data_IF_017935827637
#
_entry.id   IF_017935827637
#
_cell.length_a   1.000
_cell.length_b   1.000
_cell.length_c   1.000
_cell.angle_alpha   90.00
_cell.angle_beta   90.00
_cell.angle_gamma   90.00
#
_symmetry.space_group_name_H-M   'P 1'
#
loop_
_entity.id
_entity.type
_entity.pdbx_description
1 polymer ?
#
# COMPACT_ATOMS: atom_id res chain seq x y z
N UNK A 1 -28.24 13.13 2.14
CA UNK A 1 -28.59 12.31 1.47
C UNK A 1 -28.74 10.86 1.36
N UNK A 2 -29.92 9.99 1.80
CA UNK A 2 -30.40 8.79 1.96
C UNK A 2 -29.44 7.39 1.61
N UNK A 3 -28.92 7.03 2.29
CA UNK A 3 -27.60 6.12 1.24
C UNK A 3 -28.26 4.49 1.00
N UNK A 4 -28.64 3.71 0.65
CA UNK A 4 -29.69 2.71 0.10
C UNK A 4 -28.71 1.17 0.67
N UNK A 5 -28.96 0.64 1.49
CA UNK A 5 -28.67 -0.46 2.45
C UNK A 5 -28.64 -1.17 1.55
N UNK A 6 -29.53 -1.57 0.69
CA UNK A 6 -30.29 -2.75 0.08
C UNK A 6 -28.98 -3.38 -1.71
N UNK A 7 -28.22 -3.27 -1.36
CA UNK A 7 -26.93 -3.72 -2.40
C UNK A 7 -26.80 -4.89 -2.50
N UNK A 8 -27.60 -5.75 -2.09
CA UNK A 8 -27.21 -7.40 -1.73
C UNK A 8 -26.22 -7.36 -3.16
N UNK A 9 -25.40 -7.39 -2.57
CA UNK A 9 -24.29 -8.55 -3.26
C UNK A 9 -24.73 -9.40 -4.16
N UNK A 10 -24.45 -10.21 -5.57
CA UNK A 10 -24.49 -10.96 -5.59
C UNK A 10 -23.39 -12.20 -5.10
N UNK A 11 -24.36 -13.80 -5.44
CA UNK A 11 -23.01 -14.62 -5.24
C UNK A 11 -21.86 -15.24 -5.57
N UNK A 12 -22.05 -13.97 -6.92
CA UNK A 12 -20.76 -14.39 -7.75
C UNK A 12 -19.70 -12.83 -6.94
N UNK A 13 -20.13 -12.21 -6.65
CA UNK A 13 -19.03 -11.03 -5.37
C UNK A 13 -18.61 -11.34 -4.62
N UNK A 14 -19.06 -12.81 -4.52
CA UNK A 14 -18.20 -13.51 -2.67
C UNK A 14 -17.06 -14.66 -2.96
N UNK A 15 -16.88 -14.67 -4.48
CA UNK A 15 -16.20 -15.84 -4.87
C UNK A 15 -14.77 -15.00 -5.58
N UNK A 16 -13.94 -15.68 -5.58
CA UNK A 16 -12.39 -15.23 -5.96
C UNK A 16 -12.40 -15.53 -7.60
N UNK A 17 -12.57 -15.00 -8.73
CA UNK A 17 -12.56 -15.19 -9.84
C UNK A 17 -11.53 -16.23 -10.45
N UNK A 18 -11.80 -17.02 -11.59
CA UNK A 18 -10.86 -17.74 -12.01
C UNK A 18 -9.76 -16.60 -12.84
N UNK A 19 -8.54 -17.15 -12.54
CA UNK A 19 -7.66 -16.88 -12.73
C UNK A 19 -6.99 -16.22 -14.51
N UNK A 20 -7.28 -15.50 -14.47
CA UNK A 20 -6.53 -14.91 -16.22
C UNK A 20 -5.35 -13.77 -15.58
N UNK A 21 -4.21 -14.25 -16.70
CA UNK A 21 -3.08 -13.56 -16.47
C UNK A 21 -3.09 -12.04 -16.66
N UNK A 22 -2.27 -11.47 -15.58
CA UNK A 22 -2.33 -10.21 -15.08
C UNK A 22 -1.13 -9.66 -16.18
N UNK A 23 -1.31 -8.05 -16.36
CA UNK A 23 -0.02 -7.54 -17.35
C UNK A 23 1.62 -7.79 -16.61
N UNK A 24 2.46 -7.78 -16.80
CA UNK A 24 3.83 -7.99 -16.04
C UNK A 24 3.93 -7.52 -15.50
N UNK A 25 3.68 -5.79 -15.74
CA UNK A 25 3.97 -4.87 -14.83
C UNK A 25 2.45 -4.53 -13.74
N UNK A 26 1.96 -5.23 -13.96
CA UNK A 26 1.11 -5.29 -12.62
C UNK A 26 0.85 -6.21 -11.14
N UNK A 27 0.94 -5.52 -10.09
CA UNK A 27 1.16 -6.18 -8.75
C UNK A 27 0.34 -6.04 -7.73
N UNK A 28 -0.34 -7.10 -7.88
CA UNK A 28 -1.94 -6.74 -7.33
C UNK A 28 -1.37 -7.59 -5.81
N UNK A 29 -1.99 -7.14 -4.45
CA UNK A 29 -1.74 -7.84 -3.12
C UNK A 29 -2.64 -6.95 -2.07
N UNK A 30 -2.41 -7.80 -0.97
CA UNK A 30 -3.26 -7.15 0.30
C UNK A 30 -2.33 -6.73 1.53
N UNK A 31 -2.54 -5.96 2.14
CA UNK A 31 -2.19 -4.91 3.53
C UNK A 31 -1.37 -6.24 4.32
N UNK A 32 -2.12 -7.48 4.40
CA UNK A 32 -1.29 -8.70 5.56
C UNK A 32 -2.27 -9.51 4.41
N UNK A 33 -1.22 -10.77 4.58
CA UNK A 33 -1.50 -12.20 4.40
C UNK A 33 -2.13 -13.32 4.96
N UNK A 34 -1.34 -12.64 6.73
CA UNK A 34 -1.71 -13.75 7.77
C UNK A 34 -3.44 -13.45 8.59
N UNK A 35 -4.91 -13.06 7.65
CA UNK A 35 -5.67 -13.44 7.97
C UNK A 35 -6.51 -14.82 8.37
N UNK A 36 -6.83 -15.38 9.20
CA UNK A 36 -7.18 -16.35 9.84
C UNK A 36 -8.68 -16.48 8.82
N UNK A 37 -9.53 -15.76 8.67
CA UNK A 37 -10.93 -15.41 8.28
C UNK A 37 -11.08 -15.60 6.85
N UNK A 38 -9.90 -15.63 5.96
CA UNK A 38 -9.80 -16.16 4.36
C UNK A 38 -10.18 -17.60 4.55
N UNK A 39 -10.16 -18.72 5.69
CA UNK A 39 -10.17 -20.22 4.94
C UNK A 39 -11.48 -20.48 4.30
N UNK A 40 -11.52 -21.30 3.10
CA UNK A 40 -12.28 -21.78 2.55
C UNK A 40 -12.39 -21.09 1.03
N UNK A 41 -11.45 -19.78 1.16
CA UNK A 41 -11.56 -18.88 0.08
C UNK A 41 -10.10 -18.72 -0.40
N UNK A 42 -8.93 -18.41 0.42
CA UNK A 42 -7.36 -17.58 0.13
C UNK A 42 -6.87 -19.29 0.87
N UNK A 43 -6.92 -19.93 2.22
CA UNK A 43 -6.40 -20.85 2.72
C UNK A 43 -7.85 -22.00 2.83
N UNK A 44 -6.98 -23.20 2.35
CA UNK A 44 -7.89 -24.22 1.94
C UNK A 44 -6.83 -25.80 2.58
N UNK A 45 -5.39 -25.24 3.01
CA UNK A 45 -4.94 -26.19 3.72
C UNK A 45 -5.28 -26.32 5.16
N UNK A 46 -4.83 -27.58 6.06
CA UNK A 46 -5.01 -27.82 7.11
C UNK A 46 -3.43 -26.93 7.80
N UNK A 47 -3.55 -26.20 9.26
CA UNK A 47 -2.62 -25.59 10.11
C UNK A 47 -2.67 -26.41 11.50
N UNK A 48 -1.96 -27.03 11.75
CA UNK A 48 -1.98 -27.25 13.11
C UNK A 48 -2.12 -26.40 14.50
N UNK A 49 -1.49 -25.18 14.01
CA UNK A 49 -1.33 -24.22 15.09
C UNK A 49 -1.57 -22.65 14.47
N UNK A 50 -1.99 -21.27 15.38
CA UNK A 50 -2.13 -20.04 14.98
C UNK A 50 -0.41 -19.79 15.00
N UNK A 51 -0.20 -20.51 15.28
CA UNK A 51 1.78 -19.91 14.86
C UNK A 51 1.60 -20.45 13.67
N UNK A 52 1.58 -21.98 13.47
CA UNK A 52 2.07 -22.45 12.07
C UNK A 52 1.60 -21.78 10.94
N UNK A 53 -0.10 -21.59 11.10
CA UNK A 53 -0.51 -20.69 10.01
C UNK A 53 0.14 -19.57 10.09
N UNK A 54 0.73 -18.54 11.07
CA UNK A 54 1.20 -17.46 10.47
C UNK A 54 2.90 -17.50 10.06
N UNK A 55 3.00 -18.83 10.13
CA UNK A 55 4.55 -19.12 9.78
C UNK A 55 4.30 -19.68 7.95
N UNK A 56 3.60 -20.01 7.60
CA UNK A 56 3.39 -20.96 6.43
C UNK A 56 2.24 -20.64 5.35
N UNK A 57 0.93 -20.18 6.05
CA UNK A 57 0.06 -19.50 4.85
C UNK A 57 0.63 -18.56 3.56
N UNK A 58 1.63 -18.12 3.90
CA UNK A 58 2.25 -17.28 2.87
C UNK A 58 2.52 -17.72 1.43
N UNK A 59 2.90 -19.63 1.69
CA UNK A 59 3.41 -20.00 0.74
C UNK A 59 2.12 -20.51 -0.29
N UNK A 60 0.83 -20.27 0.90
CA UNK A 60 -0.55 -20.51 -0.19
C UNK A 60 -0.96 -19.59 -0.84
N UNK A 61 -1.04 -18.76 -0.29
CA UNK A 61 -1.48 -16.89 -0.46
C UNK A 61 -0.18 -16.34 -1.46
N UNK A 62 1.02 -16.60 -1.94
CA UNK A 62 1.51 -16.96 -3.33
C UNK A 62 1.19 -17.52 -4.30
N UNK A 63 0.20 -18.65 -4.29
CA UNK A 63 -0.10 -19.60 -5.46
C UNK A 63 -0.89 -19.22 -5.98
N UNK A 64 -1.98 -17.91 -5.54
CA UNK A 64 -3.47 -17.36 -6.13
C UNK A 64 -2.49 -16.81 -6.93
N UNK A 65 -2.52 -16.68 -8.18
CA UNK A 65 -2.78 -16.07 -9.68
C UNK A 65 -2.71 -14.66 -9.45
N UNK A 66 -3.91 -13.79 -9.01
CA UNK A 66 -3.96 -12.98 -8.58
C UNK A 66 -2.89 -12.09 -8.04
N UNK A 67 -2.04 -12.55 -7.04
CA UNK A 67 -1.38 -11.86 -5.70
C UNK A 67 0.29 -12.21 -6.11
N UNK A 68 0.78 -11.04 -6.58
CA UNK A 68 2.05 -10.72 -7.25
C UNK A 68 2.40 -9.73 -6.07
N UNK A 69 1.64 -9.43 -4.92
CA UNK A 69 2.48 -9.29 -4.06
C UNK A 69 1.81 -9.13 -2.92
N UNK A 70 2.38 -8.57 -1.73
CA UNK A 70 1.84 -8.37 -0.21
C UNK A 70 2.56 -7.10 0.13
N UNK A 71 1.66 -6.23 1.19
CA UNK A 71 2.68 -5.43 1.80
C UNK A 71 3.14 -5.81 3.28
N UNK A 72 4.21 -5.68 3.79
CA UNK A 72 4.70 -6.10 5.17
C UNK A 72 4.37 -4.70 6.24
N UNK A 73 3.30 -4.52 6.53
CA UNK A 73 2.46 -3.74 7.23
C UNK A 73 2.87 -3.65 8.95
N UNK A 74 3.62 -4.85 9.36
CA UNK A 74 4.09 -5.31 10.60
C UNK A 74 5.52 -4.34 11.18
N UNK A 75 6.05 -3.99 9.50
CA UNK A 75 7.11 -3.17 9.65
C UNK A 75 7.15 -1.77 10.32
N UNK A 76 5.94 -1.43 10.28
CA UNK A 76 5.75 -0.23 11.10
C UNK A 76 5.87 0.00 12.21
N UNK A 77 5.97 -0.92 12.98
CA UNK A 77 5.84 -0.95 14.72
C UNK A 77 7.89 -1.71 14.71
N UNK A 78 8.06 -1.97 14.50
CA UNK A 78 9.40 -2.79 14.29
C UNK A 78 10.42 -2.68 13.22
N UNK A 79 12.03 -2.30 13.21
CA UNK A 79 12.48 -2.70 12.15
C UNK A 79 12.54 -4.20 11.76
N UNK A 80 13.22 -4.62 10.84
CA UNK A 80 12.80 -5.77 9.92
C UNK A 80 13.75 -6.91 10.53
N UNK A 81 13.30 -8.21 11.01
CA UNK A 81 14.26 -9.11 11.15
C UNK A 81 15.08 -9.67 9.85
N UNK A 82 16.18 -9.64 9.95
CA UNK A 82 16.96 -10.67 8.22
C UNK A 82 16.20 -12.15 7.96
N UNK A 83 16.27 -12.35 9.35
CA UNK A 83 15.70 -14.50 9.24
C UNK A 83 13.87 -14.41 9.40
N UNK A 84 13.73 -13.40 9.30
CA UNK A 84 11.75 -12.86 9.00
C UNK A 84 11.94 -12.55 7.47
N UNK A 85 12.42 -12.15 6.65
CA UNK A 85 12.29 -11.59 5.42
C UNK A 85 12.90 -12.67 4.52
N UNK A 86 13.90 -13.68 5.37
CA UNK A 86 14.37 -14.73 4.25
C UNK A 86 13.63 -15.95 4.30
N UNK A 87 12.72 -15.91 5.17
CA UNK A 87 11.48 -16.94 5.65
C UNK A 87 10.56 -16.93 4.40
N UNK A 88 10.13 -15.05 4.63
CA UNK A 88 9.22 -14.90 3.23
C UNK A 88 9.43 -14.98 1.99
N UNK A 89 11.00 -14.57 1.67
CA UNK A 89 11.09 -14.75 0.76
C UNK A 89 11.75 -16.39 -0.25
N UNK A 90 11.78 -17.33 1.15
CA UNK A 90 11.50 -18.90 0.58
C UNK A 90 10.48 -19.22 0.22
N UNK A 91 9.56 -18.74 0.93
CA UNK A 91 8.31 -19.13 0.50
C UNK A 91 6.96 -18.40 -0.58
N UNK A 92 7.72 -17.57 -1.42
CA UNK A 92 7.54 -16.53 -2.40
C UNK A 92 8.63 -17.16 -3.56
N UNK A 93 7.47 -17.27 -4.55
CA UNK A 93 8.42 -17.20 -6.45
C UNK A 93 8.99 -15.91 -6.20
N UNK A 94 10.09 -15.64 -7.24
CA UNK A 94 11.23 -14.95 -8.25
C UNK A 94 10.14 -13.31 -8.39
N UNK A 95 9.38 -13.93 -9.40
CA UNK A 95 8.47 -12.73 -9.88
C UNK A 95 7.50 -12.13 -8.10
N UNK A 96 7.94 -12.71 -7.24
CA UNK A 96 6.71 -11.77 -5.88
C UNK A 96 7.59 -10.55 -5.19
N UNK A 97 6.59 -9.95 -4.79
CA UNK A 97 7.58 -8.33 -4.38
C UNK A 97 6.82 -8.08 -3.01
N UNK A 98 7.69 -7.52 -2.36
CA UNK A 98 6.81 -6.98 -1.03
C UNK A 98 7.01 -5.52 -0.87
N UNK A 99 5.55 -5.22 -0.58
CA UNK A 99 5.46 -3.58 -0.48
C UNK A 99 5.86 -3.73 1.10
N UNK A 100 7.12 -2.88 1.48
CA UNK A 100 7.48 -2.49 2.92
C UNK A 100 7.28 -1.36 3.52
N UNK A 101 6.15 -1.31 4.64
CA UNK A 101 5.81 -0.07 4.72
C UNK A 101 7.06 0.06 6.19
N UNK A 102 7.60 1.60 5.87
CA UNK A 102 8.69 1.90 6.86
C UNK A 102 8.55 1.82 8.28
N UNK A 103 9.38 1.92 9.12
CA UNK A 103 9.22 1.81 10.74
C UNK A 103 8.64 3.34 10.89
N UNK A 104 7.92 3.71 11.64
CA UNK A 104 7.16 5.12 12.07
C UNK A 104 7.69 5.42 13.11
N UNK A 105 8.86 5.30 13.80
CA UNK A 105 9.99 6.19 14.18
C UNK A 105 10.67 6.93 13.23
N UNK A 106 10.53 6.33 12.03
CA UNK A 106 11.19 7.26 10.93
C UNK A 106 10.19 8.84 10.13
N UNK A 107 9.08 8.35 10.62
CA UNK A 107 7.78 8.97 9.60
C UNK A 107 6.80 10.00 10.67
N UNK A 108 7.02 9.84 12.20
CA UNK A 108 6.17 10.45 13.24
C UNK A 108 6.71 11.38 13.73
N UNK A 109 6.44 12.90 13.37
CA UNK A 109 6.62 14.20 14.22
C UNK A 109 7.25 14.01 15.64
N UNK A 110 6.17 13.35 16.40
CA UNK A 110 5.87 13.33 17.89
C UNK A 110 5.46 12.21 18.15
N UNK A 111 5.71 11.35 18.96
CA UNK A 111 4.98 10.27 19.76
C UNK A 111 4.14 10.47 20.31
N UNK A 112 2.61 9.53 19.66
CA UNK A 112 1.27 9.70 20.12
C UNK A 112 1.13 10.03 22.00
N UNK A 113 0.33 10.36 22.35
CA UNK A 113 -0.36 10.27 23.87
C UNK A 113 -0.69 8.80 23.93
N UNK A 114 -0.09 7.91 24.17
CA UNK A 114 -0.63 6.68 23.41
C UNK A 114 0.71 5.49 24.99
N UNK A 115 0.02 4.62 25.24
CA UNK A 115 0.98 4.02 26.32
C UNK A 115 2.10 3.05 25.65
N UNK A 116 2.17 2.62 24.07
CA UNK A 116 2.76 1.69 24.00
C UNK A 116 3.95 2.52 23.74
N UNK A 117 4.02 3.83 23.60
CA UNK A 117 5.27 4.84 23.36
C UNK A 117 6.10 4.64 24.89
N UNK A 118 4.97 4.64 25.94
CA UNK A 118 6.19 4.64 27.49
C UNK A 118 6.69 6.18 27.79
N UNK A 119 7.68 6.05 28.27
CA UNK A 119 8.18 7.17 28.79
C UNK A 119 8.47 8.28 27.38
N UNK A 120 8.72 7.98 25.80
CA UNK A 120 8.15 8.69 24.67
C UNK A 120 7.18 9.34 24.73
N UNK A 121 5.83 9.35 24.77
CA UNK A 121 4.35 9.67 24.83
C UNK A 121 4.40 10.86 24.83
N UNK A 122 4.03 11.61 23.40
CA UNK A 122 3.58 12.93 23.96
C UNK A 122 5.28 13.90 23.67
N UNK A 123 6.69 13.11 23.72
CA UNK A 123 7.58 13.66 23.20
C UNK A 123 7.79 14.06 21.60
N UNK A 124 8.69 14.83 20.89
CA UNK A 124 9.18 15.41 20.02
C UNK A 124 10.12 13.96 19.36
N UNK A 125 9.88 13.63 18.35
CA UNK A 125 10.99 11.99 17.93
C UNK A 125 12.13 12.96 17.22
N UNK A 126 13.21 12.62 17.77
CA UNK A 126 14.32 13.08 17.52
C UNK A 126 14.98 11.97 15.79
N UNK A 127 14.43 11.02 15.53
CA UNK A 127 14.80 10.46 14.79
C UNK A 127 13.66 10.73 13.91
N UNK A 128 13.03 11.37 13.71
CA UNK A 128 12.38 11.98 12.49
C UNK A 128 12.75 12.18 11.14
N UNK A 129 12.54 11.63 9.93
CA UNK A 129 13.37 11.80 9.18
C UNK A 129 14.47 11.25 8.60
N UNK A 130 14.93 10.39 9.67
CA UNK A 130 16.68 10.18 10.26
C UNK A 130 16.99 8.86 8.76
N UNK A 131 17.78 9.52 8.18
CA UNK A 131 18.30 8.38 6.56
C UNK A 131 19.18 7.66 6.86
N UNK A 132 20.21 7.88 7.89
CA UNK A 132 21.65 7.05 8.83
C UNK A 132 20.58 5.74 9.41
N UNK A 133 19.31 6.35 9.80
CA UNK A 133 18.34 4.94 11.02
C UNK A 133 17.86 4.48 9.79
N UNK A 134 17.35 4.36 8.64
CA UNK A 134 16.70 3.67 7.85
C UNK A 134 17.94 2.95 6.96
N UNK A 135 19.01 3.25 6.92
CA UNK A 135 20.34 2.39 6.25
C UNK A 135 20.40 1.41 6.99
N UNK A 136 20.62 1.90 8.08
CA UNK A 136 21.53 1.12 9.38
C UNK A 136 20.39 -0.14 9.88
N UNK A 137 19.08 0.22 10.37
CA UNK A 137 18.29 -0.46 10.86
C UNK A 137 17.10 -0.75 10.09
N UNK A 138 16.71 -0.65 8.94
CA UNK A 138 15.82 -1.39 7.89
C UNK A 138 16.61 -1.98 6.60
N UNK A 139 17.26 -1.10 6.13
CA UNK A 139 17.67 -1.34 4.48
C UNK A 139 18.97 -2.76 4.78
N UNK A 140 19.87 -2.56 6.02
CA UNK A 140 20.45 -4.03 6.31
C UNK A 140 19.89 -4.85 6.26
N UNK A 141 18.81 -5.32 6.59
CA UNK A 141 18.09 -6.14 6.50
C UNK A 141 17.70 -6.75 5.17
N UNK A 142 17.60 -6.27 4.31
CA UNK A 142 17.28 -6.34 2.52
C UNK A 142 18.36 -6.54 2.02
N UNK A 143 19.43 -6.87 2.56
CA UNK A 143 20.99 -7.01 1.53
C UNK A 143 20.92 -8.48 1.34
N UNK A 144 20.17 -9.68 1.75
CA UNK A 144 20.37 -10.79 1.13
C UNK A 144 19.88 -11.00 -0.32
N UNK A 145 20.59 -11.89 -0.62
CA UNK A 145 20.44 -11.39 -2.71
C UNK A 145 18.70 -12.37 -2.60
N UNK A 146 18.37 -13.20 -1.99
CA UNK A 146 16.81 -14.02 -2.48
C UNK A 146 15.77 -13.10 -1.72
N UNK A 147 16.06 -12.15 -0.39
CA UNK A 147 15.37 -10.91 -0.15
C UNK A 147 15.66 -9.69 -1.08
N UNK A 148 16.53 -9.10 -1.39
CA UNK A 148 16.40 -8.25 -2.41
C UNK A 148 16.23 -8.49 -3.12
N UNK A 149 15.90 -9.42 -4.21
CA UNK A 149 15.18 -9.83 -5.24
C UNK A 149 13.45 -9.68 -5.49
N UNK A 150 12.98 -10.00 -4.16
CA UNK A 150 12.23 -9.82 -3.92
C UNK A 150 11.33 -8.77 -3.16
N UNK A 151 12.13 -7.39 -3.24
CA UNK A 151 12.05 -6.30 -2.52
C UNK A 151 10.89 -5.51 -3.55
N UNK A 152 10.42 -5.15 -3.21
CA UNK A 152 9.49 -3.88 -3.67
C UNK A 152 9.47 -2.56 -3.12
N UNK A 153 8.44 -1.34 -3.35
CA UNK A 153 8.59 0.15 -2.76
C UNK A 153 8.27 -0.18 -1.42
N UNK A 154 9.69 1.10 -0.71
CA UNK A 154 9.20 1.16 0.42
C UNK A 154 8.53 2.37 0.80
N UNK A 155 7.69 2.43 1.89
CA UNK A 155 6.23 3.26 2.00
C UNK A 155 6.87 4.20 3.36
N UNK A 156 6.86 5.06 3.26
CA UNK A 156 7.40 6.02 4.72
C UNK A 156 5.72 6.59 4.38
N UNK A 157 5.18 6.30 5.47
CA UNK A 157 3.80 6.68 5.54
C UNK A 157 3.58 7.57 6.58
N UNK A 158 3.30 8.52 6.69
CA UNK A 158 3.27 10.11 7.50
C UNK A 158 1.21 10.05 7.62
N UNK A 159 1.54 9.75 9.50
CA UNK A 159 0.28 9.98 10.09
C UNK A 159 -0.13 11.51 9.40
N UNK A 160 -1.76 11.93 9.56
CA UNK A 160 -2.18 13.29 9.40
C UNK A 160 -1.77 14.64 10.34
N UNK A 161 -1.12 15.31 10.76
CA UNK A 161 -0.70 16.62 11.32
C UNK A 161 -1.28 17.91 10.75
N UNK A 162 -1.41 18.51 11.93
CA UNK A 162 -1.43 19.91 11.86
C UNK A 162 -0.10 21.06 11.20
N UNK A 163 -0.40 22.01 10.53
CA UNK A 163 0.37 22.86 10.35
C UNK A 163 1.29 23.74 11.93
N UNK A 164 0.21 23.52 12.81
CA UNK A 164 1.20 23.99 13.92
C UNK A 164 2.04 23.26 14.74
N UNK A 165 2.10 21.69 14.33
CA UNK A 165 3.02 20.74 14.23
C UNK A 165 4.12 21.17 13.41
N UNK A 166 3.74 21.21 12.84
CA UNK A 166 4.92 21.67 11.34
C UNK A 166 4.64 22.03 10.45
N UNK A 167 5.05 23.37 9.90
CA UNK A 167 4.53 24.00 8.67
C UNK A 167 4.57 23.31 7.57
N UNK A 168 3.64 23.36 6.48
CA UNK A 168 3.72 22.29 5.34
C UNK A 168 4.99 22.56 4.61
N UNK A 169 5.49 23.69 4.30
CA UNK A 169 6.52 24.15 3.75
C UNK A 169 7.99 23.34 4.27
N UNK A 170 7.88 23.35 5.49
CA UNK A 170 9.09 23.13 6.33
C UNK A 170 9.22 21.83 6.40
N UNK A 171 7.49 21.12 6.44
CA UNK A 171 7.78 19.90 6.37
C UNK A 171 8.26 18.81 4.77
N UNK A 172 7.65 19.81 3.83
CA UNK A 172 8.25 19.01 2.45
C UNK A 172 9.67 19.39 1.75
N UNK A 173 10.18 20.61 2.95
CA UNK A 173 11.79 20.92 2.70
C UNK A 173 12.81 19.70 3.34
N UNK A 174 12.14 19.45 4.47
CA UNK A 174 12.96 18.34 5.05
C UNK A 174 12.96 17.13 4.98
N UNK A 175 11.47 16.45 4.36
CA UNK A 175 11.07 15.23 2.99
C UNK A 175 11.90 15.50 1.82
N UNK A 176 12.70 16.25 0.92
CA UNK A 176 13.04 16.10 -0.15
C UNK A 176 14.54 15.91 0.38
N UNK A 177 15.15 16.95 1.36
CA UNK A 177 16.64 16.66 2.16
C UNK A 177 16.71 15.11 2.10
N UNK A 178 15.98 14.58 3.55
CA UNK A 178 15.85 12.97 3.35
C UNK A 178 15.68 12.01 2.47
N UNK A 179 15.24 12.37 1.30
CA UNK A 179 15.10 11.37 0.22
C UNK A 179 16.10 11.27 -0.43
N UNK A 180 16.68 12.71 -0.49
CA UNK A 180 17.82 13.06 -1.40
C UNK A 180 19.01 11.50 -0.88
N UNK A 181 19.36 11.66 0.42
CA UNK A 181 20.21 11.08 1.13
C UNK A 181 19.80 9.28 1.52
N UNK A 182 18.61 8.89 1.16
CA UNK A 182 18.67 7.37 0.20
C UNK A 182 19.66 6.77 -0.45
N UNK A 183 19.84 5.64 -0.22
CA UNK A 183 20.41 4.45 -1.06
C UNK A 183 19.62 4.92 -2.52
N UNK A 184 20.14 4.60 -3.34
CA UNK A 184 19.32 4.52 -4.84
C UNK A 184 18.82 3.23 -5.56
N UNK A 185 19.40 2.22 -4.91
CA UNK A 185 19.10 0.46 -5.16
C UNK A 185 18.01 0.21 -4.75
N UNK A 186 17.15 1.21 -3.85
CA UNK A 186 15.81 0.32 -3.65
C UNK A 186 14.98 1.37 -4.04
N UNK A 187 13.30 1.10 -4.06
CA UNK A 187 12.26 2.02 -4.84
C UNK A 187 11.77 2.55 -3.31
N UNK A 188 11.50 3.94 -3.73
CA UNK A 188 10.75 4.89 -2.23
C UNK A 188 9.22 5.03 -2.55
N UNK A 189 8.23 4.77 -1.70
CA UNK A 189 7.13 6.02 -2.02
C UNK A 189 6.70 6.39 -0.86
N UNK A 190 5.60 8.08 -0.83
CA UNK A 190 5.58 8.45 0.31
C UNK A 190 3.92 8.71 0.18
N UNK A 191 3.63 8.23 1.14
CA UNK A 191 1.98 7.90 1.48
C UNK A 191 1.74 9.34 2.82
N UNK A 192 1.16 10.40 2.31
CA UNK A 192 0.62 11.54 2.91
C UNK A 192 -0.98 11.50 3.05
N UNK A 193 -1.24 11.65 4.69
CA UNK A 193 -2.66 11.60 4.95
C UNK A 193 -3.34 13.04 5.12
N UNK A 194 -2.19 14.48 4.83
CA UNK A 194 -3.16 15.36 4.25
C UNK A 194 -3.19 16.00 3.55
N UNK A 195 -4.70 15.82 2.70
CA UNK A 195 -5.15 16.34 1.36
C UNK A 195 -4.40 17.80 0.62
N UNK A 196 -3.85 18.91 1.49
CA UNK A 196 -3.26 19.91 1.55
C UNK A 196 -1.78 20.08 0.78
N UNK A 197 -0.84 18.64 1.47
CA UNK A 197 0.08 18.42 0.79
C UNK A 197 0.59 18.33 -0.11
N UNK A 198 -0.76 18.10 -1.62
CA UNK A 198 -0.51 17.66 -2.84
C UNK A 198 -0.37 19.10 -3.69
N UNK A 199 0.76 19.84 -3.40
CA UNK A 199 1.31 20.44 -4.11
C UNK A 199 2.26 20.76 -5.13
N UNK A 200 2.77 21.37 -6.28
CA UNK A 200 3.31 21.10 -7.00
C UNK A 200 4.80 21.20 -6.59
N UNK A 201 5.02 21.99 -4.74
CA UNK A 201 6.58 21.66 -4.60
C UNK A 201 6.39 20.21 -3.36
N UNK A 202 5.74 19.57 -3.60
CA UNK A 202 5.84 18.60 -2.64
C UNK A 202 5.72 17.60 -3.72
N UNK A 203 5.45 17.70 -5.37
CA UNK A 203 5.44 16.40 -6.23
C UNK A 203 7.41 17.14 -7.09
N UNK A 204 7.61 17.50 -6.76
CA UNK A 204 8.99 18.48 -7.18
C UNK A 204 10.01 17.73 -6.46
N UNK A 205 9.54 17.72 -4.60
CA UNK A 205 10.67 16.99 -3.86
C UNK A 205 10.76 15.71 -4.19
N UNK A 206 9.79 15.06 -4.40
CA UNK A 206 9.63 13.69 -5.33
C UNK A 206 10.07 13.39 -6.19
N UNK A 207 9.91 14.21 -7.28
CA UNK A 207 10.60 13.91 -8.10
C UNK A 207 11.98 13.94 -8.29
N UNK A 208 12.71 14.99 -7.54
CA UNK A 208 13.88 15.51 -7.39
C UNK A 208 14.79 14.33 -6.87
N UNK A 209 14.77 13.09 -6.50
CA UNK A 209 14.92 12.13 -5.80
C UNK A 209 14.43 10.99 -6.44
N UNK A 210 13.50 11.09 -7.76
CA UNK A 210 12.83 9.57 -8.40
C UNK A 210 11.89 8.49 -7.64
N UNK A 211 11.52 9.26 -6.05
CA UNK A 211 10.23 8.90 -5.21
C UNK A 211 8.93 9.13 -5.97
N UNK A 212 8.21 7.85 -5.63
CA UNK A 212 6.61 7.98 -6.06
C UNK A 212 6.03 8.44 -4.77
N UNK A 213 5.34 9.58 -5.06
CA UNK A 213 3.53 9.19 -4.50
C UNK A 213 3.02 7.56 -4.38
N UNK A 214 3.01 7.68 -3.06
CA UNK A 214 1.40 6.29 -2.71
C UNK A 214 0.13 6.84 -2.92
N UNK A 215 -0.53 6.81 -3.89
CA UNK A 215 -1.99 6.98 -3.84
C UNK A 215 -2.63 5.97 -3.19
N UNK A 216 -3.15 6.80 -1.97
CA UNK A 216 -4.23 6.03 -1.09
C UNK A 216 -5.65 6.30 -0.48
N UNK A 217 -6.64 5.52 -0.75
CA UNK A 217 -7.86 5.28 -0.68
C UNK A 217 -7.96 5.48 1.16
N UNK A 218 -7.59 6.72 1.79
CA UNK A 218 -8.11 6.98 3.27
C UNK A 218 -8.98 7.94 3.99
N UNK A 219 -9.39 7.95 5.01
CA UNK A 219 -11.00 8.41 5.33
C UNK A 219 -10.74 9.81 5.05
N UNK A 220 -9.95 10.69 5.51
CA UNK A 220 -9.22 12.17 5.17
C UNK A 220 -8.61 12.73 4.05
N UNK A 221 -8.33 12.01 2.67
CA UNK A 221 -7.89 12.29 1.88
C UNK A 221 -8.66 12.50 0.95
N UNK A 222 -8.36 12.87 -0.46
CA UNK A 222 -9.33 12.68 -1.66
C UNK A 222 -8.90 11.48 -2.07
N UNK A 223 -10.14 11.48 -3.55
CA UNK A 223 -10.26 10.02 -4.27
C UNK A 223 -8.91 10.20 -4.85
N UNK A 224 -8.52 8.66 -5.10
CA UNK A 224 -7.11 8.17 -6.12
C UNK A 224 -6.87 9.00 -7.20
N UNK A 225 -8.27 9.24 -7.78
CA UNK A 225 -8.27 10.24 -9.18
C UNK A 225 -8.00 11.70 -9.13
N UNK A 226 -8.44 12.52 -7.93
CA UNK A 226 -8.24 13.32 -7.61
C UNK A 226 -6.35 13.87 -7.31
N UNK A 227 -6.42 13.13 -6.31
CA UNK A 227 -4.27 12.77 -6.15
C UNK A 227 -3.85 12.57 -7.86
N UNK A 228 -4.26 12.11 -8.41
CA UNK A 228 -3.72 11.49 -9.79
C UNK A 228 -3.38 12.74 -10.53
N UNK A 229 -4.67 13.77 -10.43
CA UNK A 229 -4.90 14.82 -11.44
C UNK A 229 -3.70 15.88 -10.77
N UNK A 230 -3.85 16.16 -9.28
CA UNK A 230 -2.73 16.62 -8.46
C UNK A 230 -1.35 16.48 -9.05
N UNK A 231 -1.11 15.19 -9.15
CA UNK A 231 0.17 14.61 -9.70
C UNK A 231 0.59 15.22 -10.74
N UNK A 232 -0.37 15.45 -11.94
CA UNK A 232 -0.50 15.61 -13.47
C UNK A 232 -0.06 17.15 -13.68
N UNK A 233 -1.15 17.56 -12.83
CA UNK A 233 -0.67 19.38 -12.86
C UNK A 233 0.86 20.09 -12.42
N UNK A 234 1.39 18.99 -11.67
CA UNK A 234 2.87 18.97 -10.97
C UNK A 234 3.75 17.96 -11.94
N UNK A 235 3.46 18.38 -13.21
CA UNK A 235 4.33 17.42 -14.68
C UNK A 235 4.29 16.31 -14.28
N UNK A 236 3.65 15.77 -13.46
CA UNK A 236 3.72 13.77 -13.67
C UNK A 236 4.49 13.80 -12.47
N UNK A 237 4.26 12.30 -12.32
CA UNK A 237 5.83 11.36 -11.74
C UNK A 237 7.03 10.99 -12.46
N UNK A 238 8.09 11.35 -12.19
CA UNK A 238 9.37 10.92 -13.30
C UNK A 238 9.04 8.99 -12.31
N UNK A 239 9.66 8.83 -11.01
CA UNK A 239 9.56 7.32 -10.91
C UNK A 239 8.78 6.41 -11.87
N UNK A 240 9.58 5.54 -12.13
CA UNK A 240 8.88 4.06 -13.22
C UNK A 240 8.25 3.71 -12.80
N UNK A 241 7.35 3.59 -11.51
CA UNK A 241 6.62 2.67 -11.11
C UNK A 241 5.42 3.85 -9.81
N UNK A 242 4.52 3.03 -10.00
CA UNK A 242 2.75 3.45 -9.00
C UNK A 242 2.80 2.38 -7.78
N UNK A 243 2.39 3.23 -6.80
CA UNK A 243 2.19 2.63 -5.66
C UNK A 243 0.57 3.08 -5.28
N UNK A 244 -0.09 1.91 -4.66
CA UNK A 244 -1.80 2.82 -4.31
C UNK A 244 -1.66 1.42 -3.65
N UNK A 245 -2.18 2.33 -1.89
CA UNK A 245 -3.08 1.49 -1.05
C UNK A 245 -4.47 1.99 -0.75
N UNK A 246 -5.55 0.75 -0.54
CA UNK A 246 -7.00 1.04 -0.42
C UNK A 246 -7.10 0.82 1.16
N UNK A 247 -7.22 1.44 1.88
CA UNK A 247 -7.37 1.34 2.96
C UNK A 247 -8.79 1.63 3.81
N UNK A 248 -9.58 2.68 3.83
CA UNK A 248 -10.89 3.12 4.52
C UNK A 248 -11.40 3.68 3.18
N UNK A 249 -12.84 3.83 3.12
CA UNK A 249 -14.02 4.51 2.46
C UNK A 249 -13.24 6.18 3.13
N UNK A 250 -13.70 6.75 2.07
CA UNK A 250 -13.66 8.18 2.32
C UNK A 250 -14.54 8.60 3.05
N UNK A 251 -14.09 9.48 3.94
CA UNK A 251 -14.87 10.50 4.94
C UNK A 251 -15.36 9.06 6.07
N UNK A 252 -14.53 7.92 5.94
CA UNK A 252 -15.47 6.99 7.24
C UNK A 252 -13.90 6.71 8.05
N UNK A 253 -14.27 6.87 9.35
CA UNK A 253 -13.04 6.50 10.70
C UNK A 253 -12.59 5.34 10.64
N UNK A 254 -11.43 4.88 10.91
CA UNK A 254 -10.88 3.53 10.94
C UNK A 254 -11.59 2.76 11.84
N UNK A 255 -12.22 3.37 13.01
CA UNK A 255 -13.15 2.46 13.56
C UNK A 255 -14.44 2.16 13.56
N UNK A 256 -14.68 3.28 12.60
CA UNK A 256 -16.38 2.77 12.25
C UNK A 256 -15.97 2.11 10.77
N UNK A 257 -14.54 1.91 9.80
CA UNK A 257 -14.56 0.72 9.18
C UNK A 257 -14.55 -0.49 9.73
N UNK A 258 -14.10 -0.42 10.73
CA UNK A 258 -13.50 -1.71 11.34
C UNK A 258 -14.81 -2.04 12.42
N UNK A 259 -15.98 -1.71 12.41
CA UNK A 259 -17.75 -1.99 13.01
C UNK A 259 -18.10 -2.25 11.91
N UNK A 260 -17.82 -1.79 10.72
CA UNK A 260 -18.24 -1.99 9.44
C UNK A 260 -18.27 -2.89 8.59
N UNK A 261 -16.78 -3.52 8.39
CA UNK A 261 -16.59 -4.50 7.71
C UNK A 261 -16.41 -5.88 8.58
N UNK A 262 -16.40 -5.43 10.04
CA UNK A 262 -15.64 -7.12 10.77
C UNK A 262 -16.69 -8.09 10.08
N UNK A 263 -16.58 -9.21 10.51
CA UNK A 263 -15.32 -10.11 10.34
C UNK A 263 -14.51 -10.39 9.51
N UNK A 264 -14.70 -9.45 8.48
CA UNK A 264 -13.47 -9.45 7.11
C UNK A 264 -13.71 -10.35 6.43
N UNK A 265 -14.60 -11.60 6.67
CA UNK A 265 -14.91 -13.06 5.93
C UNK A 265 -15.25 -12.62 4.59
N UNK A 266 -16.05 -11.43 4.27
CA UNK A 266 -16.57 -11.26 2.75
C UNK A 266 -16.17 -10.18 2.19
N UNK A 267 -16.82 -9.44 1.15
CA UNK A 267 -17.22 -8.05 0.70
C UNK A 267 -17.89 -7.72 1.08
N UNK A 268 -18.09 -6.58 1.88
CA UNK A 268 -19.87 -6.23 2.57
C UNK A 268 -20.29 -5.24 1.50
N UNK A 269 -19.32 -4.05 1.13
CA UNK A 269 -19.91 -2.94 0.37
C UNK A 269 -18.84 -2.86 -0.64
N UNK A 270 -19.20 -2.98 -1.62
CA UNK A 270 -18.24 -2.55 -3.35
C UNK A 270 -18.13 -1.06 -3.08
N UNK A 271 -17.15 -0.49 -2.80
CA UNK A 271 -16.90 0.92 -3.57
C UNK A 271 -16.29 0.86 -4.97
N UNK A 272 -17.29 1.58 -5.93
CA UNK A 272 -17.15 1.04 -7.59
C UNK A 272 -16.56 2.63 -7.63
N UNK A 273 -16.37 4.08 -7.06
CA UNK A 273 -15.44 4.94 -7.36
C UNK A 273 -13.75 4.43 -6.93
N UNK A 274 -13.58 3.92 -6.40
CA UNK A 274 -12.22 3.66 -5.59
C UNK A 274 -11.91 2.32 -6.46
N UNK A 275 -12.57 1.50 -7.47
CA UNK A 275 -11.98 0.13 -7.77
C UNK A 275 -12.31 1.09 -9.40
N UNK A 276 -12.65 1.92 -10.09
CA UNK A 276 -12.65 2.86 -11.19
C UNK A 276 -11.48 3.55 -10.90
N UNK A 277 -11.13 4.41 -9.74
CA UNK A 277 -9.77 5.00 -9.48
C UNK A 277 -8.60 3.78 -10.13
N UNK A 278 -8.64 3.11 -8.88
CA UNK A 278 -7.81 1.93 -9.39
C UNK A 278 -7.57 1.46 -11.26
N UNK A 279 -8.70 1.33 -11.93
CA UNK A 279 -8.33 0.88 -12.94
C UNK A 279 -7.85 1.43 -14.23
N UNK A 280 -8.21 3.48 -13.38
CA UNK A 280 -7.30 4.22 -14.09
C UNK A 280 -6.48 4.16 -13.93
N UNK A 281 -5.91 4.21 -12.56
CA UNK A 281 -4.05 4.04 -12.36
C UNK A 281 -3.46 2.93 -13.26
N UNK A 282 -3.90 1.73 -13.04
CA UNK A 282 -3.83 0.62 -13.50
C UNK A 282 -3.10 0.88 -15.16
N UNK A 283 -4.51 1.23 -15.97
CA UNK A 283 -4.72 2.14 -16.95
C UNK A 283 -3.33 2.80 -17.72
N UNK A 284 -2.89 3.91 -16.95
CA UNK A 284 -1.72 4.87 -17.15
C UNK A 284 -0.76 3.67 -16.84
N UNK A 285 -0.52 3.54 -15.65
CA UNK A 285 0.50 2.27 -16.02
C UNK A 285 1.22 1.13 -17.14
N UNK A 286 0.13 0.77 -17.39
CA UNK A 286 0.36 0.03 -18.70
C UNK A 286 0.38 0.59 -20.43
N UNK A 287 -0.36 2.07 -20.18
CA UNK A 287 0.04 2.72 -21.39
C UNK A 287 1.74 3.66 -21.16
N UNK A 288 2.00 3.82 -20.00
CA UNK A 288 3.35 4.19 -19.81
C UNK A 288 4.46 3.41 -19.69
N UNK A 289 4.39 2.00 -20.05
CA UNK A 289 4.88 0.54 -19.22
C UNK A 289 5.86 1.23 -17.90
N UNK A 290 5.24 1.15 -17.14
CA UNK A 290 5.52 1.48 -15.79
C UNK A 290 4.69 0.51 -14.78
N UNK A 291 5.23 -0.14 -13.70
CA UNK A 291 4.88 -1.17 -12.87
C UNK A 291 3.86 -0.39 -11.90
N UNK A 292 3.15 -0.88 -11.72
CA UNK A 292 1.93 -1.33 -10.57
C UNK A 292 1.89 -1.86 -9.01
N UNK A 293 2.29 -1.40 -8.28
CA UNK A 293 2.14 -1.87 -6.91
C UNK A 293 0.73 -1.43 -6.43
N UNK A 294 -0.08 -2.45 -6.12
CA UNK A 294 -1.63 -1.87 -5.72
C UNK A 294 -2.18 -3.00 -4.44
N UNK A 295 -2.10 -2.71 -3.45
CA UNK A 295 -2.73 -3.49 -2.13
C UNK A 295 -3.80 -2.86 -1.41
N UNK A 296 -4.61 -3.94 -0.86
CA UNK A 296 -5.92 -3.86 0.13
C UNK A 296 -5.71 -4.18 0.80
N UNK A 297 -6.52 -2.94 2.17
CA UNK A 297 -6.90 -3.49 3.36
C UNK A 297 -8.12 -4.02 3.32
N UNK A 298 -8.52 -4.93 4.32
CA UNK A 298 -9.62 -5.60 4.71
C UNK A 298 -10.74 -4.53 4.87
N UNK A 299 -10.20 -3.75 5.82
CA UNK A 299 -11.42 -2.25 5.86
C UNK A 299 -11.78 -1.34 4.61
N UNK A 300 -11.46 -1.59 3.70
CA UNK A 300 -11.46 -0.91 2.02
C UNK A 300 -13.03 -1.08 1.71
N UNK A 301 -13.21 -2.75 1.55
CA UNK A 301 -14.91 -3.23 1.56
C UNK A 301 -14.85 -4.48 2.52
N UNK A 302 -14.19 -4.91 3.79
CA UNK A 302 -15.02 -6.06 4.23
C UNK A 302 -13.95 -7.38 3.77
N UNK A 303 -12.85 -7.79 2.42
CA UNK A 303 -12.23 -8.61 2.39
C UNK A 303 -11.24 -8.10 1.14
N UNK A 304 -10.24 -7.63 1.62
CA UNK A 304 -8.96 -7.35 0.66
C UNK A 304 -8.72 -8.15 -0.44
N UNK A 305 -8.57 -9.58 -0.02
CA UNK A 305 -8.30 -10.77 -0.94
C UNK A 305 -9.16 -10.69 -2.32
N UNK A 306 -10.59 -10.74 -1.39
CA UNK A 306 -11.82 -11.15 -2.66
C UNK A 306 -11.80 -9.79 -3.55
N UNK A 307 -11.72 -8.14 -2.77
CA UNK A 307 -11.62 -7.25 -3.42
C UNK A 307 -10.83 -7.40 -4.72
N UNK A 308 -9.34 -7.86 -4.12
CA UNK A 308 -7.97 -7.64 -5.27
C UNK A 308 -8.24 -8.72 -6.41
N UNK A 309 -8.60 -9.79 -6.28
CA UNK A 309 -8.69 -10.74 -6.85
C UNK A 309 -10.37 -10.22 -8.09
N UNK A 310 -11.15 -9.85 -7.68
CA UNK A 310 -12.57 -8.68 -8.47
C UNK A 310 -11.60 -7.57 -9.14
N UNK A 311 -10.94 -6.67 -8.62
CA UNK A 311 -10.12 -5.61 -9.81
C UNK A 311 -9.27 -6.78 -10.74
N UNK A 312 -8.65 -7.84 -9.97
CA UNK A 312 -7.80 -8.46 -10.97
C UNK A 312 -8.04 -8.98 -12.07
N UNK A 313 -9.24 -9.41 -12.36
CA UNK A 313 -10.31 -10.01 -13.14
C UNK A 313 -10.58 -9.04 -14.03
N UNK A 314 -10.97 -8.01 -13.69
CA UNK A 314 -11.43 -6.60 -14.32
C UNK A 314 -10.08 -5.96 -15.49
N UNK A 315 -8.62 -5.72 -15.03
CA UNK A 315 -7.25 -6.00 -15.47
C UNK A 315 -7.36 -6.89 -16.09
N UNK A 316 -7.49 -7.98 -15.78
CA UNK A 316 -7.09 -9.32 -17.30
C UNK A 316 -8.07 -9.56 -18.49
N UNK A 317 -9.13 -8.46 -17.90
CA UNK A 317 -10.11 -8.28 -19.16
C UNK A 317 -9.72 -6.69 -19.92
N UNK A 318 -9.17 -6.20 -19.48
CA UNK A 318 -8.84 -4.63 -20.14
C UNK A 318 -8.37 -4.88 -21.52
N UNK A 319 -8.84 -5.10 -22.25
CA UNK A 319 -8.16 -4.90 -23.92
C UNK A 319 -7.28 -4.01 -23.75
N UNK A 320 -5.78 -4.43 -24.13
CA UNK A 320 -4.54 -4.00 -24.66
C UNK A 320 -4.80 -3.41 -26.03
N UNK A 321 -5.39 -2.13 -25.58
CA UNK A 321 -5.79 -1.05 -27.17
C UNK A 321 -4.69 -0.14 -26.79
N UNK A 322 -3.75 -0.22 -27.59
CA UNK A 322 -2.46 0.94 -27.98
C UNK A 322 -3.27 2.21 -28.08
N UNK A 323 -3.69 2.60 -26.98
CA UNK A 323 -4.39 4.43 -26.81
C UNK A 323 -3.30 5.37 -27.40
N UNK A 324 -3.68 6.07 -28.69
CA UNK A 324 -2.96 7.07 -29.08
C UNK A 324 -4.28 7.89 -28.78
N UNK A 325 -4.29 8.78 -27.87
CA UNK A 325 -4.68 10.13 -27.67
C UNK A 325 -5.28 10.15 -25.87
N UNK A 326 -3.68 10.87 -25.21
CA UNK A 326 -4.41 11.51 -24.18
C UNK A 326 -4.49 12.86 -24.38
N UNK A 327 -5.06 13.86 -24.02
CA UNK A 327 -4.58 15.36 -24.39
C UNK A 327 -3.33 15.57 -23.84
N UNK A 328 -2.90 16.17 -23.89
CA UNK A 328 -1.44 16.61 -23.34
C UNK A 328 -2.06 17.53 -22.12
#
# INVERSE_FOLDING_TARGET
VTIDLHNTLSAEALRIPPPIPLPPNIFLGTSTWTFPGWRGTIYTREYSSAKDFTQRCLEEYATIPWFRAACIDSLFYNPPSPAVLKRYAEQTPDSFRFVSKIWERITIISYPKHARYGSLAGQRNPDFLNATLVKERILSAYSDPAVHQRTGPFVFQFAPFSPYTMPYEHFIDRLGEFLARLPRDFEYAVEIRNPELLSLRYFEALNASNVTHCFNHWNSMCSIKEQMIAAARAGGLKADFFVARLLTPLGVSYEAAEKLFKPYDRVQRINPEMRNDVLTLVKRSIATNKRAFITANNKAEGNSAITMASIGAQVANMKTTPTSNFPS
#
